data_IF_137522248375
#
_entry.id   IF_137522248375
#
_cell.length_a   1.000
_cell.length_b   1.000
_cell.length_c   1.000
_cell.angle_alpha   90.00
_cell.angle_beta   90.00
_cell.angle_gamma   90.00
#
_symmetry.space_group_name_H-M   'P 1'
#
loop_
_entity.id
_entity.type
_entity.pdbx_description
1 polymer ?
#
# COMPACT_ATOMS: atom_id res chain seq x y z
N UNK A 1 -23.53 -12.72 19.43
CA UNK A 1 -23.06 -12.51 18.29
C UNK A 1 -22.63 -13.36 17.34
N UNK A 2 -23.51 -12.79 15.94
CA UNK A 2 -23.76 -13.22 14.86
C UNK A 2 -22.29 -13.51 14.37
N UNK A 3 -21.95 -14.53 13.39
CA UNK A 3 -20.70 -14.73 12.79
C UNK A 3 -21.22 -14.41 11.12
N UNK A 4 -20.66 -13.54 10.92
CA UNK A 4 -20.10 -12.43 9.12
C UNK A 4 -19.75 -13.58 8.44
N UNK A 5 -20.80 -14.04 7.82
CA UNK A 5 -20.69 -15.03 6.43
C UNK A 5 -19.43 -14.66 5.87
N UNK A 6 -18.91 -15.79 5.16
CA UNK A 6 -17.50 -15.71 3.97
C UNK A 6 -18.06 -14.60 3.05
N UNK A 7 -16.72 -14.21 2.36
CA UNK A 7 -16.97 -13.55 1.13
C UNK A 7 -17.31 -14.47 0.14
N UNK A 8 -17.94 -14.00 -1.05
CA UNK A 8 -18.64 -15.01 -2.37
C UNK A 8 -16.85 -14.92 -3.10
N UNK A 9 -16.45 -16.14 -3.62
CA UNK A 9 -15.14 -16.69 -4.33
C UNK A 9 -15.19 -15.79 -5.53
N UNK A 10 -13.59 -15.65 -5.78
CA UNK A 10 -13.72 -14.41 -6.68
C UNK A 10 -14.01 -14.95 -7.95
N UNK A 11 -14.63 -14.03 -9.25
CA UNK A 11 -15.49 -14.35 -10.34
C UNK A 11 -13.88 -15.09 -11.00
N UNK A 12 -14.28 -16.19 -11.71
CA UNK A 12 -12.96 -16.86 -12.61
C UNK A 12 -12.45 -17.81 -12.21
N UNK A 13 -13.19 -18.99 -12.05
CA UNK A 13 -11.78 -20.49 -11.46
C UNK A 13 -12.40 -21.53 -12.36
N UNK A 14 -12.24 -21.24 -13.32
CA UNK A 14 -11.87 -22.76 -14.09
C UNK A 14 -11.20 -23.61 -13.77
N UNK A 15 -11.25 -24.92 -14.08
CA UNK A 15 -10.39 -26.46 -13.22
C UNK A 15 -9.77 -26.23 -14.11
N UNK A 16 -8.57 -25.97 -14.03
CA UNK A 16 -7.33 -25.69 -14.85
C UNK A 16 -5.91 -25.19 -13.24
N UNK A 17 -4.67 -25.89 -13.10
CA UNK A 17 -4.20 -25.76 -12.56
C UNK A 17 -3.03 -24.94 -12.34
N UNK A 18 -3.70 -23.83 -13.56
CA UNK A 18 -2.71 -22.42 -13.07
C UNK A 18 -2.40 -22.04 -12.18
N UNK A 19 -1.33 -21.25 -12.11
CA UNK A 19 -1.44 -19.90 -10.89
C UNK A 19 -1.60 -19.07 -11.34
N UNK A 20 -2.48 -18.75 -10.33
CA UNK A 20 -3.41 -17.49 -10.47
C UNK A 20 -2.31 -16.41 -10.25
N UNK A 21 -2.36 -15.48 -11.49
CA UNK A 21 -1.67 -14.00 -11.32
C UNK A 21 -2.64 -13.09 -10.87
N UNK A 22 -2.50 -12.73 -10.21
CA UNK A 22 -3.25 -11.27 -9.68
C UNK A 22 -2.57 -9.83 -10.45
N UNK A 23 -3.61 -8.71 -10.46
CA UNK A 23 -3.28 -7.30 -10.69
C UNK A 23 -2.95 -6.42 -9.73
N UNK A 24 -2.41 -5.78 -9.96
CA UNK A 24 -1.56 -4.46 -9.10
C UNK A 24 -3.24 -4.05 -7.91
N UNK A 25 -4.54 -4.20 -8.33
CA UNK A 25 -5.46 -3.63 -7.74
C UNK A 25 -6.22 -5.02 -6.62
N UNK A 26 -5.89 -6.35 -7.10
CA UNK A 26 -6.32 -7.05 -6.60
C UNK A 26 -5.22 -7.47 -5.40
N UNK A 27 -4.32 -7.48 -6.12
CA UNK A 27 -3.25 -7.29 -4.65
C UNK A 27 -3.20 -6.48 -3.62
N UNK A 28 -3.46 -5.16 -3.91
CA UNK A 28 -3.78 -4.01 -3.02
C UNK A 28 -5.19 -4.45 -2.17
N UNK A 29 -5.71 -4.86 -2.78
CA UNK A 29 -7.47 -5.67 -1.96
C UNK A 29 -7.36 -7.05 -1.20
N UNK A 30 -6.47 -7.40 -1.50
CA UNK A 30 -6.01 -8.86 -0.61
C UNK A 30 -5.23 -8.35 0.44
N UNK A 31 -4.23 -7.03 0.76
CA UNK A 31 -3.72 -6.75 1.95
C UNK A 31 -4.97 -5.81 2.57
N UNK A 32 -5.87 -5.05 1.71
CA UNK A 32 -6.92 -4.31 2.74
C UNK A 32 -7.38 -5.48 3.52
N UNK A 33 -8.08 -6.50 2.93
CA UNK A 33 -8.88 -8.24 3.72
C UNK A 33 -7.75 -8.35 4.32
N UNK A 34 -6.62 -8.43 4.63
CA UNK A 34 -6.06 -9.52 5.74
C UNK A 34 -5.62 -8.15 6.71
N UNK A 35 -5.50 -6.59 6.00
CA UNK A 35 -5.82 -5.65 7.37
C UNK A 35 -6.92 -5.40 7.78
N UNK A 36 -8.16 -5.92 7.49
CA UNK A 36 -9.71 -5.91 7.79
C UNK A 36 -9.69 -7.34 8.95
N UNK A 37 -9.67 -8.30 8.63
CA UNK A 37 -9.53 -9.28 9.22
C UNK A 37 -8.40 -10.21 9.93
N UNK A 38 -7.42 -9.80 9.90
CA UNK A 38 -6.28 -10.54 10.83
C UNK A 38 -5.38 -9.63 11.52
N UNK A 39 -5.45 -8.46 11.40
CA UNK A 39 -4.39 -7.94 11.90
C UNK A 39 -4.94 -7.14 13.20
N UNK A 40 -3.70 -7.43 14.08
CA UNK A 40 -4.16 -7.33 15.52
C UNK A 40 -4.80 -6.10 15.83
N UNK A 41 -3.99 -5.10 15.57
CA UNK A 41 -4.28 -3.76 16.18
C UNK A 41 -5.19 -2.78 15.70
N UNK A 42 -5.92 -3.10 15.94
CA UNK A 42 -7.46 -2.17 15.57
C UNK A 42 -7.49 -1.18 15.44
N UNK A 43 -6.77 -0.38 16.23
CA UNK A 43 -7.18 1.32 15.53
C UNK A 43 -6.05 1.47 14.40
N UNK A 44 -4.55 1.16 14.29
CA UNK A 44 -4.16 1.13 12.72
C UNK A 44 -4.81 0.40 12.09
N UNK A 45 -5.49 -0.88 12.10
CA UNK A 45 -6.40 -1.43 10.53
C UNK A 45 -7.43 -0.21 10.46
N UNK A 46 -7.94 -0.08 11.29
CA UNK A 46 -9.12 1.50 11.01
C UNK A 46 -8.28 2.35 10.29
N UNK A 47 -7.48 2.64 10.51
CA UNK A 47 -6.43 3.80 9.54
C UNK A 47 -6.15 3.63 8.21
N UNK A 48 -5.55 2.20 8.46
CA UNK A 48 -5.63 1.68 6.99
C UNK A 48 -6.57 1.79 6.29
N UNK A 49 -7.55 0.81 6.71
CA UNK A 49 -8.64 0.73 5.63
C UNK A 49 -9.88 2.23 5.67
N UNK A 50 -9.41 3.09 6.55
CA UNK A 50 -10.30 4.22 6.17
C UNK A 50 -9.43 4.69 4.93
N UNK A 51 -7.99 5.19 5.11
CA UNK A 51 -7.29 5.55 3.57
C UNK A 51 -7.18 4.66 2.49
N UNK A 52 -7.47 3.50 2.93
CA UNK A 52 -7.93 2.56 1.65
C UNK A 52 -9.02 2.85 0.79
N UNK A 53 -10.18 3.06 1.36
CA UNK A 53 -11.14 3.12 0.64
C UNK A 53 -11.53 4.62 0.65
N UNK A 54 -10.86 5.37 1.01
CA UNK A 54 -10.69 7.17 0.44
C UNK A 54 -9.99 7.10 -0.68
N UNK A 55 -9.45 6.48 -1.30
CA UNK A 55 -8.25 6.28 -2.29
C UNK A 55 -7.27 6.90 -1.90
N UNK A 56 -6.38 7.30 -0.63
CA UNK A 56 -5.59 7.58 -0.23
C UNK A 56 -4.16 7.50 -1.56
N UNK A 57 -3.47 8.60 -1.50
CA UNK A 57 -2.32 8.31 -2.52
C UNK A 57 -3.13 8.37 -4.07
N UNK A 58 -3.64 8.46 -4.48
CA UNK A 58 -4.58 8.51 -5.45
C UNK A 58 -4.40 6.65 -6.18
N UNK A 59 -4.66 5.98 -5.01
CA UNK A 59 -4.77 4.66 -5.33
C UNK A 59 -5.72 3.81 -6.21
N UNK A 60 -7.02 4.50 -6.13
CA UNK A 60 -7.84 4.51 -7.35
C UNK A 60 -7.86 4.53 -8.45
N UNK A 61 -6.95 5.72 -9.22
CA UNK A 61 -6.42 5.84 -10.43
C UNK A 61 -4.90 4.92 -10.54
N UNK A 62 -4.31 5.01 -9.55
CA UNK A 62 -2.96 4.62 -10.00
C UNK A 62 -2.77 2.93 -9.64
N UNK A 63 -3.54 2.34 -9.14
CA UNK A 63 -3.92 0.70 -9.13
C UNK A 63 -4.77 0.15 -9.65
N UNK A 64 -4.89 -0.06 -11.51
CA UNK A 64 -5.80 -0.17 -12.08
C UNK A 64 -5.96 -1.64 -11.93
N UNK A 65 -7.43 -1.52 -12.22
CA UNK A 65 -8.06 -2.89 -12.19
C UNK A 65 -8.02 -3.37 -13.89
N UNK A 66 -7.30 -4.27 -14.13
CA UNK A 66 -6.82 -4.48 -15.74
C UNK A 66 -6.44 -5.94 -15.74
N UNK A 67 -7.01 -6.53 -16.62
CA UNK A 67 -6.20 -8.31 -16.62
C UNK A 67 -4.62 -7.97 -16.07
N UNK A 68 -3.93 -8.83 -15.73
CA UNK A 68 -2.75 -8.79 -15.73
C UNK A 68 -1.85 -8.56 -16.67
N UNK A 69 -1.99 -9.17 -18.14
CA UNK A 69 -1.73 -9.11 -19.40
C UNK A 69 -1.19 -7.54 -20.14
N UNK A 70 -1.90 -7.34 -19.44
CA UNK A 70 -2.07 -5.33 -19.93
C UNK A 70 -2.12 -4.93 -19.41
N UNK A 71 -1.02 -4.95 -17.78
CA UNK A 71 -0.55 -3.88 -17.60
C UNK A 71 0.78 -4.25 -17.67
N UNK A 72 1.34 -2.53 -17.91
CA UNK A 72 3.11 -2.17 -17.89
C UNK A 72 3.92 -2.23 -17.26
N UNK A 73 5.11 -3.19 -16.76
CA UNK A 73 6.10 -2.72 -16.10
C UNK A 73 6.24 -1.89 -15.01
N UNK A 74 5.61 -0.67 -15.95
CA UNK A 74 5.46 0.93 -14.99
C UNK A 74 4.19 0.70 -13.81
N UNK A 75 3.37 0.43 -14.48
CA UNK A 75 1.96 0.27 -13.79
C UNK A 75 1.82 -0.79 -12.42
N UNK A 76 2.66 -1.79 -12.56
CA UNK A 76 3.01 -3.18 -11.77
C UNK A 76 3.94 -2.09 -10.60
N UNK A 77 4.80 -1.71 -11.07
CA UNK A 77 5.59 -0.56 -10.37
C UNK A 77 5.04 0.63 -9.12
N UNK A 78 3.33 1.09 -9.51
CA UNK A 78 2.55 1.84 -8.85
C UNK A 78 2.29 0.91 -7.33
N UNK A 79 1.95 -0.54 -7.25
CA UNK A 79 1.56 -0.89 -5.75
C UNK A 79 2.24 -1.06 -4.95
N UNK A 80 4.11 -0.73 -5.05
CA UNK A 80 4.81 -1.34 -3.89
C UNK A 80 5.35 0.03 -3.93
N UNK A 81 5.32 1.38 -4.84
CA UNK A 81 5.16 2.97 -4.22
C UNK A 81 4.30 3.68 -3.50
N UNK A 82 3.33 3.26 -3.97
CA UNK A 82 2.02 3.15 -3.03
C UNK A 82 1.96 2.84 -1.62
N UNK A 83 2.67 1.36 -1.63
CA UNK A 83 2.38 0.71 0.13
C UNK A 83 3.56 1.64 0.27
N UNK A 84 4.79 2.46 -0.15
CA UNK A 84 5.85 3.10 0.40
C UNK A 84 5.09 4.24 1.18
N UNK A 85 4.32 4.85 0.20
CA UNK A 85 4.11 6.55 0.31
C UNK A 85 2.61 6.28 2.21
N UNK A 86 1.91 4.97 1.86
CA UNK A 86 1.33 5.12 2.99
C UNK A 86 1.77 4.07 3.88
N UNK A 87 3.11 3.53 4.09
CA UNK A 87 4.14 3.68 5.50
C UNK A 87 4.79 4.74 5.61
N UNK A 88 5.22 5.25 4.91
CA UNK A 88 5.85 7.04 5.32
C UNK A 88 5.09 7.51 6.07
N UNK A 89 4.03 7.89 5.49
CA UNK A 89 2.76 8.31 5.94
C UNK A 89 2.53 8.08 7.37
N UNK A 90 2.08 7.00 7.91
CA UNK A 90 1.61 6.12 9.35
C UNK A 90 3.58 6.79 10.11
N UNK A 91 4.91 6.41 9.62
CA UNK A 91 5.79 7.23 9.97
C UNK A 91 5.65 8.29 10.03
N UNK A 92 5.42 9.45 9.33
CA UNK A 92 5.07 10.57 10.15
C UNK A 92 4.54 10.67 11.28
N UNK A 93 2.91 10.57 10.97
CA UNK A 93 2.20 10.56 12.15
C UNK A 93 2.61 9.71 13.59
N UNK A 94 2.74 8.70 13.67
CA UNK A 94 3.70 7.89 14.58
C UNK A 94 4.36 8.50 15.44
N UNK A 95 5.40 9.06 14.32
CA UNK A 95 6.64 10.03 14.95
C UNK A 95 6.03 11.12 15.87
N UNK A 96 5.63 12.26 15.23
CA UNK A 96 4.72 13.06 15.57
C UNK A 96 3.94 12.92 16.71
N UNK A 97 2.85 11.71 16.91
CA UNK A 97 2.24 11.40 18.08
C UNK A 97 3.20 10.96 19.30
N UNK A 98 4.63 10.60 19.11
CA UNK A 98 5.21 10.26 19.92
C UNK A 98 6.26 11.60 20.43
N UNK A 99 5.53 12.78 20.26
CA UNK A 99 6.78 14.16 20.95
C UNK A 99 7.65 14.15 19.87
N UNK A 100 7.56 13.69 18.72
CA UNK A 100 9.19 14.10 17.80
C UNK A 100 8.93 15.05 17.03
N UNK A 101 9.98 16.44 17.17
CA UNK A 101 9.50 17.24 16.34
C UNK A 101 9.73 17.37 14.94
N UNK A 102 8.95 17.89 13.83
CA UNK A 102 8.57 17.26 12.65
C UNK A 102 10.07 17.01 11.39
N UNK A 103 10.96 18.24 12.15
CA UNK A 103 12.21 17.93 11.34
C UNK A 103 12.72 16.47 11.96
N UNK A 104 12.71 16.02 12.96
CA UNK A 104 13.18 14.74 13.63
C UNK A 104 12.39 13.77 12.99
N UNK A 105 11.03 13.84 12.91
CA UNK A 105 10.32 12.91 11.98
C UNK A 105 10.54 12.52 10.63
N UNK A 106 10.96 13.22 9.59
CA UNK A 106 11.63 13.32 8.71
C UNK A 106 12.27 12.36 8.26
N UNK A 107 13.67 12.38 9.49
CA UNK A 107 14.64 11.30 9.58
C UNK A 107 14.06 9.86 9.76
N UNK A 108 12.96 9.63 10.13
CA UNK A 108 12.74 8.41 10.09
C UNK A 108 11.62 7.92 8.79
N UNK A 109 11.95 8.61 7.90
CA UNK A 109 11.24 8.50 6.61
C UNK A 109 12.28 7.44 6.00
N UNK A 110 11.23 6.10 5.31
CA UNK A 110 12.24 5.34 4.82
C UNK A 110 12.19 5.39 3.42
N UNK A 111 13.49 5.15 2.47
CA UNK A 111 15.02 4.64 2.71
C UNK A 111 15.26 5.88 3.69
N UNK A 112 16.70 6.08 4.84
CA UNK A 112 17.31 7.02 5.29
C UNK A 112 17.96 7.18 3.61
N UNK A 113 18.30 8.74 3.89
CA UNK A 113 19.50 8.95 2.47
C UNK A 113 20.29 8.25 2.30
N UNK A 114 21.27 8.15 3.64
CA UNK A 114 22.41 6.99 3.74
C UNK A 114 22.52 5.83 3.20
N UNK A 115 21.24 4.95 3.16
CA UNK A 115 20.39 3.53 2.99
C UNK A 115 20.86 3.82 1.51
N UNK A 116 19.89 4.77 0.69
CA UNK A 116 19.73 5.28 -1.20
C UNK A 116 19.80 6.44 -0.91
N UNK A 117 21.20 6.98 -1.56
CA UNK A 117 21.47 8.33 -1.59
C UNK A 117 20.83 8.75 -3.30
N UNK A 118 20.52 7.51 -4.15
CA UNK A 118 19.90 7.94 -5.23
C UNK A 118 18.55 8.38 -5.52
N UNK A 119 17.56 7.45 -4.26
CA UNK A 119 15.98 7.33 -3.90
C UNK A 119 16.02 9.11 -3.69
N UNK A 120 16.51 10.17 -4.15
CA UNK A 120 16.54 11.52 -3.02
C UNK A 120 17.11 12.37 -4.13
N UNK A 121 16.60 13.27 -4.61
CA UNK A 121 17.14 14.32 -5.54
C UNK A 121 17.76 15.66 -4.83
N UNK A 122 18.36 16.11 -6.32
CA UNK A 122 19.23 17.00 -5.63
C UNK A 122 18.07 18.65 -4.92
N UNK A 123 16.73 18.44 -5.06
CA UNK A 123 15.84 19.49 -4.61
C UNK A 123 15.30 18.81 -3.30
N UNK A 124 15.66 17.69 -3.14
CA UNK A 124 15.21 17.09 -1.96
C UNK A 124 13.80 16.19 -2.12
N UNK A 125 13.58 16.35 -2.92
CA UNK A 125 12.77 15.21 -3.58
C UNK A 125 12.24 13.90 -4.06
N UNK A 126 11.52 13.02 -3.62
CA UNK A 126 11.78 11.52 -3.53
C UNK A 126 12.27 11.28 -5.12
N UNK A 127 13.28 10.78 -5.71
CA UNK A 127 13.21 9.74 -6.91
C UNK A 127 12.54 8.52 -7.30
N UNK A 128 11.08 8.80 -7.82
CA UNK A 128 10.29 7.66 -8.01
C UNK A 128 11.11 6.52 -8.92
N UNK A 129 11.83 6.53 -9.38
CA UNK A 129 12.74 5.95 -10.62
C UNK A 129 13.62 4.77 -10.02
N UNK A 130 14.06 4.93 -8.99
CA UNK A 130 15.42 4.12 -8.15
C UNK A 130 14.88 3.42 -7.04
#
# INVERSE_FOLDING_TARGET
GQRVPPPPPPPGGGAGGGERVFNAAEAAGIIREYMAFFFGCQACGRNFLAGYDQCHFDRCVRLRDAEPELLTTEEWRELPLWMWEVHNDVTMVVGKARGKEEEKAALFQWPAVDDCILCVREDGEWNMGE
#
